data_IF_649007986772
#
_entry.id   IF_649007986772
#
_cell.length_a   1.000
_cell.length_b   1.000
_cell.length_c   1.000
_cell.angle_alpha   90.00
_cell.angle_beta   90.00
_cell.angle_gamma   90.00
#
_symmetry.space_group_name_H-M   'P 1'
#
loop_
_entity.id
_entity.type
_entity.pdbx_description
1 polymer ?
#
# COMPACT_ATOMS: atom_id res chain seq x y z
N UNK A 1 50.32 -13.09 -8.84
CA UNK A 1 48.50 -12.65 -8.86
C UNK A 1 47.95 -13.43 -8.09
N UNK A 2 47.44 -12.20 -7.18
CA UNK A 2 45.93 -12.36 -5.99
C UNK A 2 45.41 -13.21 -6.89
N UNK A 3 44.94 -14.54 -6.44
CA UNK A 3 43.87 -14.79 -6.93
C UNK A 3 42.37 -14.56 -5.97
N UNK A 4 41.52 -14.99 -6.47
CA UNK A 4 40.06 -14.75 -5.49
C UNK A 4 40.04 -16.12 -4.84
N UNK A 5 40.36 -17.16 -4.80
CA UNK A 5 40.10 -18.07 -4.04
C UNK A 5 41.49 -18.40 -3.08
N UNK A 6 42.19 -17.14 -3.18
CA UNK A 6 43.17 -17.26 -1.57
C UNK A 6 42.43 -16.61 -0.68
N UNK A 7 40.83 -15.54 -0.76
CA UNK A 7 40.30 -14.83 0.29
C UNK A 7 39.72 -15.88 1.10
N UNK A 8 39.49 -15.71 1.94
CA UNK A 8 38.68 -16.29 3.08
C UNK A 8 37.25 -15.94 2.49
N UNK A 9 36.05 -17.28 3.75
CA UNK A 9 34.91 -17.10 3.23
C UNK A 9 34.07 -15.65 3.42
N UNK A 10 34.59 -15.36 4.70
CA UNK A 10 34.25 -13.95 5.01
C UNK A 10 34.00 -12.87 3.69
N UNK A 11 35.12 -12.95 3.48
CA UNK A 11 35.73 -11.77 2.29
C UNK A 11 35.07 -12.15 1.21
N UNK A 12 34.71 -13.27 0.73
CA UNK A 12 34.50 -13.67 -0.41
C UNK A 12 32.83 -12.80 -0.37
N UNK A 13 31.53 -13.77 0.56
CA UNK A 13 30.64 -13.50 1.22
C UNK A 13 30.43 -12.12 0.37
N UNK A 14 31.11 -11.09 1.42
CA UNK A 14 31.17 -9.80 1.16
C UNK A 14 31.15 -9.37 -0.03
N UNK A 15 32.09 -9.69 -1.17
CA UNK A 15 31.84 -9.44 -2.52
C UNK A 15 30.72 -10.28 -3.22
N UNK A 16 30.17 -11.34 -3.13
CA UNK A 16 29.04 -11.46 -3.25
C UNK A 16 27.66 -11.15 -2.53
N UNK A 17 27.52 -10.40 -1.68
CA UNK A 17 26.81 -9.58 -1.31
C UNK A 17 26.95 -7.99 -1.94
N UNK A 18 27.77 -7.97 -2.86
CA UNK A 18 27.50 -6.86 -3.95
C UNK A 18 27.12 -7.09 -5.26
N UNK A 19 27.06 -8.21 -5.27
CA UNK A 19 26.47 -8.47 -6.74
C UNK A 19 24.51 -9.25 -6.37
N UNK A 20 24.12 -8.44 -8.05
CA UNK A 20 22.87 -8.92 -7.89
C UNK A 20 22.50 -10.65 -8.25
N UNK A 21 21.29 -11.28 -8.00
CA UNK A 21 20.90 -12.25 -8.34
C UNK A 21 21.31 -13.07 -9.43
N UNK A 22 21.01 -11.78 -10.51
CA UNK A 22 21.60 -12.46 -11.86
C UNK A 22 23.00 -12.87 -12.12
N UNK A 23 24.16 -11.68 -11.60
CA UNK A 23 25.48 -11.79 -11.49
C UNK A 23 26.03 -13.14 -10.77
N UNK A 24 25.15 -13.21 -9.32
CA UNK A 24 25.47 -14.62 -8.58
C UNK A 24 25.07 -15.58 -9.04
N UNK A 25 24.01 -16.10 -10.20
CA UNK A 25 23.72 -17.32 -10.77
C UNK A 25 24.72 -17.44 -12.13
N UNK A 26 25.22 -16.25 -12.67
CA UNK A 26 26.09 -16.61 -13.58
C UNK A 26 27.49 -16.87 -13.09
N UNK A 27 27.88 -16.08 -11.86
CA UNK A 27 28.76 -16.20 -11.03
C UNK A 27 29.31 -18.11 -10.88
N UNK A 28 28.22 -18.33 -9.73
CA UNK A 28 27.47 -19.99 -9.41
C UNK A 28 28.14 -21.15 -10.96
N UNK A 29 27.26 -21.01 -11.91
CA UNK A 29 27.24 -21.33 -13.50
C UNK A 29 28.50 -21.53 -13.35
N UNK A 30 29.38 -20.21 -13.99
CA UNK A 30 30.92 -20.40 -14.32
C UNK A 30 31.63 -21.14 -13.63
N UNK A 31 31.78 -20.81 -12.18
CA UNK A 31 32.15 -21.81 -11.10
C UNK A 31 32.44 -23.08 -11.22
N UNK A 32 33.60 -23.50 -10.54
CA UNK A 32 33.22 -25.37 -10.60
C UNK A 32 32.33 -26.04 -9.60
N UNK A 33 31.75 -27.46 -9.72
CA UNK A 33 30.93 -27.68 -9.00
C UNK A 33 31.10 -27.71 -7.49
N UNK A 34 32.30 -28.27 -7.12
CA UNK A 34 32.75 -28.60 -5.98
C UNK A 34 33.51 -27.49 -5.05
N UNK A 35 33.47 -25.83 -5.71
CA UNK A 35 34.48 -24.90 -5.50
C UNK A 35 33.67 -24.28 -4.34
N UNK A 36 34.54 -23.82 -3.22
CA UNK A 36 34.13 -23.03 -2.34
C UNK A 36 33.17 -21.65 -2.74
N UNK A 37 33.54 -21.00 -4.01
CA UNK A 37 33.03 -20.05 -4.24
C UNK A 37 31.46 -20.48 -4.79
N UNK A 38 30.96 -21.26 -5.13
CA UNK A 38 29.56 -21.94 -5.13
C UNK A 38 28.83 -21.98 -3.65
N UNK A 39 29.61 -23.00 -2.66
CA UNK A 39 29.05 -22.92 -1.37
C UNK A 39 29.06 -21.85 -0.76
N UNK A 40 29.72 -20.43 -0.97
CA UNK A 40 29.73 -19.23 -0.43
C UNK A 40 28.37 -18.45 -1.28
N UNK A 41 28.38 -18.71 -2.52
CA UNK A 41 26.98 -18.34 -2.97
C UNK A 41 25.85 -19.05 -2.74
N UNK A 42 25.45 -20.06 -2.92
CA UNK A 42 24.55 -20.93 -1.99
C UNK A 42 24.28 -20.50 -0.62
N UNK A 43 25.38 -20.00 0.04
CA UNK A 43 25.05 -19.76 1.50
C UNK A 43 24.27 -17.99 1.56
N UNK A 44 25.14 -17.73 0.76
CA UNK A 44 24.34 -15.81 0.11
C UNK A 44 22.98 -15.95 0.23
N UNK A 45 22.53 -17.11 -0.90
CA UNK A 45 20.86 -16.94 -1.41
C UNK A 45 20.07 -17.93 0.11
N UNK A 46 20.97 -18.69 1.37
CA UNK A 46 19.95 -19.01 2.76
C UNK A 46 19.74 -17.94 3.02
N UNK A 47 20.89 -16.89 3.68
CA UNK A 47 21.25 -15.84 4.45
C UNK A 47 19.85 -14.52 3.97
N UNK A 48 19.51 -14.61 2.54
CA UNK A 48 18.44 -13.59 2.45
C UNK A 48 17.04 -14.33 2.62
N UNK A 49 16.33 -13.94 3.36
CA UNK A 49 15.04 -14.12 3.87
C UNK A 49 13.78 -13.57 2.70
N UNK A 50 14.06 -13.16 2.03
CA UNK A 50 13.42 -11.94 0.60
C UNK A 50 14.35 -12.48 -0.98
N UNK A 51 13.02 -12.88 -1.82
CA UNK A 51 14.06 -13.02 -2.85
C UNK A 51 12.56 -13.23 -4.23
N UNK A 52 13.05 -11.88 -5.38
CA UNK A 52 12.28 -11.62 -6.39
C UNK A 52 12.94 -12.73 -7.20
N UNK A 53 11.90 -13.20 -8.13
CA UNK A 53 12.34 -14.03 -9.46
C UNK A 53 11.39 -13.75 -10.62
N UNK A 54 12.26 -13.46 -11.59
CA UNK A 54 11.71 -12.67 -13.17
C UNK A 54 11.50 -13.82 -14.23
N UNK A 55 10.72 -13.65 -15.19
CA UNK A 55 10.86 -14.73 -16.24
C UNK A 55 12.00 -14.55 -16.79
N UNK A 56 13.02 -13.64 -17.03
CA UNK A 56 14.43 -13.96 -17.53
C UNK A 56 15.72 -14.40 -16.70
N UNK A 57 15.13 -14.09 -14.96
CA UNK A 57 16.37 -14.80 -14.53
C UNK A 57 17.14 -16.05 -14.59
N UNK A 58 16.13 -17.00 -15.27
CA UNK A 58 16.22 -18.50 -14.73
C UNK A 58 16.05 -19.07 -16.24
N UNK A 59 16.13 -18.17 -17.27
CA UNK A 59 15.26 -18.44 -18.63
C UNK A 59 16.39 -19.63 -19.42
N UNK A 60 16.20 -20.67 -19.89
CA UNK A 60 17.36 -21.16 -20.50
C UNK A 60 18.26 -22.00 -19.78
N UNK A 61 18.23 -22.00 -18.17
CA UNK A 61 19.05 -22.35 -17.00
C UNK A 61 18.29 -23.09 -16.02
N UNK A 62 17.76 -24.29 -16.36
CA UNK A 62 16.53 -24.74 -15.10
C UNK A 62 17.56 -25.63 -14.08
N UNK A 63 19.04 -26.14 -14.71
CA UNK A 63 19.97 -26.81 -13.38
C UNK A 63 19.96 -25.60 -12.46
N UNK A 64 20.14 -24.77 -12.68
CA UNK A 64 20.41 -23.22 -11.99
C UNK A 64 19.66 -22.68 -11.11
N UNK A 65 18.20 -23.46 -11.82
CA UNK A 65 16.75 -23.00 -11.25
C UNK A 65 16.67 -24.24 -9.84
N UNK A 66 17.19 -25.42 -9.95
CA UNK A 66 16.52 -26.48 -9.33
C UNK A 66 17.52 -26.16 -7.59
N UNK A 67 18.81 -25.92 -8.48
CA UNK A 67 20.13 -25.65 -7.22
C UNK A 67 19.68 -24.76 -6.57
N UNK A 68 19.24 -23.62 -6.84
CA UNK A 68 18.68 -22.59 -5.79
C UNK A 68 17.27 -22.80 -5.17
N UNK A 69 16.03 -23.20 -5.83
CA UNK A 69 15.34 -23.43 -5.24
C UNK A 69 15.59 -24.58 -4.23
N UNK A 70 16.45 -25.64 -4.30
CA UNK A 70 16.88 -26.50 -3.01
C UNK A 70 17.79 -25.40 -1.95
N UNK A 71 18.05 -24.82 -2.32
CA UNK A 71 19.10 -23.67 -1.38
C UNK A 71 18.10 -22.87 -0.62
N UNK A 72 17.28 -22.05 -0.77
CA UNK A 72 16.27 -21.22 -0.43
C UNK A 72 15.28 -21.94 -0.18
N UNK A 73 14.90 -23.16 0.17
CA UNK A 73 13.34 -23.42 0.66
C UNK A 73 13.09 -23.61 1.86
N UNK A 74 13.93 -24.01 2.60
CA UNK A 74 14.08 -23.57 4.19
C UNK A 74 14.03 -22.37 4.74
N UNK A 75 14.33 -21.26 3.99
CA UNK A 75 15.16 -20.43 4.38
C UNK A 75 14.20 -18.97 4.26
N UNK A 76 13.77 -18.92 2.86
CA UNK A 76 13.04 -17.93 2.76
C UNK A 76 11.32 -18.00 2.97
N UNK A 77 11.20 -16.36 3.65
CA UNK A 77 9.83 -16.11 4.55
C UNK A 77 8.86 -15.38 3.48
N UNK A 78 9.69 -14.66 2.24
CA UNK A 78 9.07 -13.90 1.58
C UNK A 78 9.45 -13.95 -0.34
N UNK A 79 8.50 -13.97 -1.01
CA UNK A 79 8.71 -14.68 -2.28
C UNK A 79 7.77 -13.41 -3.22
N UNK A 80 8.74 -13.06 -4.10
CA UNK A 80 7.82 -12.11 -5.16
C UNK A 80 8.02 -13.60 -6.90
N UNK A 81 7.12 -13.65 -7.34
CA UNK A 81 7.66 -14.50 -8.44
C UNK A 81 7.06 -13.29 -10.49
N UNK A 82 8.17 -12.95 -10.55
CA UNK A 82 7.46 -12.19 -11.82
C UNK A 82 7.08 -12.84 -13.47
N UNK A 83 6.05 -13.17 -13.58
CA UNK A 83 5.81 -13.30 -15.10
C UNK A 83 6.35 -15.21 -15.65
N UNK A 84 6.49 -16.16 -14.41
CA UNK A 84 6.99 -17.15 -14.73
C UNK A 84 6.19 -18.21 -15.78
N UNK A 85 7.41 -18.76 -16.97
CA UNK A 85 6.57 -19.53 -17.88
C UNK A 85 6.30 -20.44 -17.01
N UNK A 86 5.27 -21.05 -17.82
CA UNK A 86 5.01 -22.59 -17.07
C UNK A 86 6.14 -23.75 -17.17
N UNK A 87 6.93 -24.03 -18.04
CA UNK A 87 8.10 -24.76 -18.21
C UNK A 87 9.38 -24.29 -16.66
N UNK A 88 9.69 -23.06 -15.93
CA UNK A 88 9.75 -22.65 -15.27
C UNK A 88 8.98 -23.18 -14.05
N UNK A 89 7.66 -22.68 -14.18
CA UNK A 89 6.61 -23.38 -12.71
C UNK A 89 6.86 -24.93 -12.40
N UNK A 90 6.86 -25.67 -13.91
CA UNK A 90 6.71 -26.91 -13.31
C UNK A 90 7.89 -27.38 -12.72
N UNK A 91 9.35 -26.70 -12.38
CA UNK A 91 10.23 -26.86 -11.74
C UNK A 91 9.98 -26.72 -10.44
N UNK A 92 8.98 -26.05 -9.40
CA UNK A 92 9.06 -25.72 -8.13
C UNK A 92 7.84 -26.92 -8.05
N UNK A 93 7.36 -28.13 -8.63
CA UNK A 93 6.69 -29.26 -8.55
C UNK A 93 7.50 -30.08 -7.64
N UNK A 94 7.37 -30.29 -6.37
CA UNK A 94 8.19 -31.12 -5.68
C UNK A 94 9.57 -30.76 -4.70
N UNK A 95 9.08 -29.20 -4.67
CA UNK A 95 9.76 -27.98 -3.81
C UNK A 95 8.78 -27.82 -2.66
N UNK A 96 9.20 -27.86 -1.55
CA UNK A 96 8.14 -26.86 -0.62
C UNK A 96 8.84 -26.26 0.35
N UNK A 97 7.70 -25.30 0.59
CA UNK A 97 8.79 -23.92 1.42
C UNK A 97 8.09 -23.65 2.80
N UNK A 98 8.02 -24.28 3.76
CA UNK A 98 7.55 -24.49 4.95
C UNK A 98 7.51 -23.14 5.51
N UNK A 99 8.34 -22.09 5.40
CA UNK A 99 8.94 -21.04 5.50
C UNK A 99 8.16 -19.19 5.74
N UNK A 100 7.80 -19.76 3.93
CA UNK A 100 7.21 -18.88 3.72
C UNK A 100 5.64 -17.87 3.57
N UNK A 101 5.73 -16.72 3.98
CA UNK A 101 4.56 -16.20 4.69
C UNK A 101 4.15 -15.02 3.78
N UNK A 102 4.66 -14.76 3.22
CA UNK A 102 4.47 -13.81 2.25
C UNK A 102 4.58 -13.96 0.60
N UNK A 103 3.64 -14.02 -0.39
CA UNK A 103 3.81 -14.25 -1.48
C UNK A 103 3.55 -13.27 -2.96
N UNK A 104 3.96 -12.77 -3.49
CA UNK A 104 3.21 -12.09 -4.74
C UNK A 104 3.68 -13.09 -6.07
N UNK A 105 2.49 -13.27 -6.81
CA UNK A 105 2.74 -13.84 -7.86
C UNK A 105 2.24 -12.81 -9.09
N UNK A 106 3.17 -11.97 -9.75
CA UNK A 106 2.58 -11.66 -10.93
C UNK A 106 2.54 -12.73 -12.50
N UNK A 107 1.23 -13.28 -12.33
CA UNK A 107 0.76 -14.01 -13.65
C UNK A 107 1.26 -13.47 -15.23
N UNK A 108 1.43 -14.02 -16.12
CA UNK A 108 1.70 -13.69 -17.86
C UNK A 108 -0.26 -13.78 -18.05
N UNK A 109 -0.66 -12.44 -18.46
CA UNK A 109 -1.86 -12.40 -18.90
C UNK A 109 -2.10 -12.80 -20.42
N UNK A 110 -0.56 -12.52 -20.81
CA UNK A 110 -0.60 -13.01 -22.44
C UNK A 110 -0.65 -14.51 -23.18
N UNK A 111 -0.29 -15.34 -21.89
CA UNK A 111 0.05 -17.10 -21.22
C UNK A 111 -1.19 -17.74 -22.71
N UNK A 112 -0.82 -18.65 -22.83
CA UNK A 112 -1.75 -19.25 -23.37
C UNK A 112 -1.60 -20.29 -21.81
N UNK A 113 -1.60 -19.96 -20.52
CA UNK A 113 -1.38 -20.98 -19.52
C UNK A 113 -2.95 -21.70 -18.98
N UNK A 114 -3.27 -22.85 -19.14
CA UNK A 114 -4.49 -23.62 -19.30
C UNK A 114 -5.00 -23.50 -18.07
N UNK A 115 -5.91 -22.51 -18.03
CA UNK A 115 -6.26 -22.28 -16.43
C UNK A 115 -5.58 -21.88 -15.00
N UNK A 116 -5.64 -22.31 -14.12
CA UNK A 116 -5.18 -22.25 -12.71
C UNK A 116 -4.29 -23.50 -12.75
N UNK A 117 -3.80 -23.98 -13.59
CA UNK A 117 -2.25 -24.82 -13.30
C UNK A 117 -1.52 -24.44 -12.35
N UNK A 118 -1.05 -23.54 -12.51
CA UNK A 118 -0.01 -22.35 -11.91
C UNK A 118 -0.44 -22.25 -10.51
N UNK A 119 -1.51 -21.64 -10.03
CA UNK A 119 -2.03 -21.54 -8.79
C UNK A 119 -1.88 -22.67 -8.35
N UNK A 120 -2.26 -24.21 -8.52
CA UNK A 120 -2.19 -25.52 -8.47
C UNK A 120 -0.79 -25.85 -7.98
N UNK A 121 0.21 -25.21 -8.62
CA UNK A 121 1.50 -25.49 -8.30
C UNK A 121 1.70 -24.85 -7.23
N UNK A 122 1.47 -23.56 -6.97
CA UNK A 122 2.09 -22.30 -5.96
C UNK A 122 1.38 -22.98 -4.21
N UNK A 123 -0.13 -23.62 -4.58
CA UNK A 123 -0.52 -24.19 -3.66
C UNK A 123 0.33 -25.57 -2.61
N UNK A 124 0.78 -25.85 -3.70
CA UNK A 124 1.27 -27.43 -3.27
C UNK A 124 2.51 -26.57 -2.68
N UNK A 125 3.40 -25.82 -2.88
CA UNK A 125 4.77 -25.04 -2.72
C UNK A 125 4.77 -24.49 -1.35
N UNK A 126 3.66 -23.76 -1.46
CA UNK A 126 3.64 -22.64 -0.22
C UNK A 126 2.43 -23.22 0.91
N UNK A 127 2.84 -23.78 1.99
CA UNK A 127 0.98 -24.51 2.64
C UNK A 127 1.33 -23.77 3.79
N UNK A 128 1.83 -23.25 3.95
CA UNK A 128 1.88 -22.26 5.34
C UNK A 128 1.85 -20.42 5.08
N UNK A 129 1.29 -19.99 3.64
CA UNK A 129 1.16 -18.85 3.21
C UNK A 129 -0.50 -18.25 4.02
N UNK A 130 0.25 -16.90 4.67
CA UNK A 130 -0.24 -15.92 5.40
C UNK A 130 -0.94 -14.44 4.59
N UNK A 131 -0.28 -14.21 3.46
CA UNK A 131 -0.35 -12.84 2.83
C UNK A 131 -0.09 -13.91 1.19
N UNK A 132 -1.07 -12.87 0.54
CA UNK A 132 -1.10 -13.37 -1.16
C UNK A 132 -1.75 -12.20 -2.04
N UNK A 133 -0.63 -11.74 -2.93
CA UNK A 133 -0.86 -11.21 -4.13
C UNK A 133 -1.20 -11.81 -5.49
N UNK A 134 -2.54 -12.28 -6.31
CA UNK A 134 -2.22 -12.56 -7.18
C UNK A 134 -2.88 -11.71 -8.45
N UNK A 135 -2.07 -11.68 -9.72
CA UNK A 135 -2.23 -10.88 -10.77
C UNK A 135 -2.28 -12.40 -11.64
N UNK A 136 -2.84 -11.76 -13.03
CA UNK A 136 -3.07 -12.84 -14.41
C UNK A 136 -4.59 -13.51 -14.31
N UNK A 137 -4.59 -14.47 -15.21
CA UNK A 137 -6.10 -14.99 -15.63
C UNK A 137 -6.28 -16.02 -14.82
N UNK A 138 -6.46 -15.92 -13.44
CA UNK A 138 -6.81 -17.24 -12.46
C UNK A 138 -8.19 -17.08 -12.48
N UNK A 139 -8.83 -17.89 -12.41
CA UNK A 139 -9.99 -17.79 -12.20
C UNK A 139 -10.84 -17.55 -10.91
N UNK A 140 -9.57 -18.23 -9.89
CA UNK A 140 -9.56 -18.13 -8.42
C UNK A 140 -9.92 -19.64 -8.04
N UNK A 141 -9.76 -20.91 -8.76
CA UNK A 141 -9.74 -22.33 -8.40
C UNK A 141 -8.35 -22.33 -7.30
N UNK A 142 -8.32 -23.55 -6.60
CA UNK A 142 -7.44 -23.70 -5.40
C UNK A 142 -7.18 -22.63 -4.50
N UNK A 143 -7.54 -21.47 -5.04
CA UNK A 143 -6.99 -20.43 -4.05
C UNK A 143 -7.67 -20.51 -2.08
N UNK A 144 -8.87 -21.32 -2.03
CA UNK A 144 -9.38 -21.66 -0.94
C UNK A 144 -8.94 -22.86 -0.16
N UNK A 145 -7.89 -23.33 -0.90
CA UNK A 145 -6.38 -24.24 -0.35
C UNK A 145 -5.49 -23.69 0.69
N UNK A 146 -5.26 -22.62 0.80
CA UNK A 146 -4.47 -22.13 1.45
C UNK A 146 -5.29 -21.79 3.05
N UNK A 147 -5.40 -22.65 3.74
CA UNK A 147 -5.84 -22.41 4.52
C UNK A 147 -5.80 -21.47 5.77
N UNK A 148 -4.60 -20.78 5.95
CA UNK A 148 -3.64 -19.94 6.16
C UNK A 148 -3.58 -18.66 6.24
N UNK A 149 -4.25 -18.17 4.78
CA UNK A 149 -4.38 -16.63 4.58
C UNK A 149 -5.13 -15.85 5.18
N UNK A 150 -4.73 -14.67 5.55
CA UNK A 150 -5.26 -13.96 6.40
C UNK A 150 -5.33 -12.46 5.24
N UNK A 151 -4.61 -12.15 4.88
CA UNK A 151 -4.23 -10.92 3.55
C UNK A 151 -4.56 -11.17 2.16
N UNK A 152 -5.32 -10.96 1.13
CA UNK A 152 -5.51 -11.66 -0.08
C UNK A 152 -5.82 -10.14 -0.64
N UNK A 153 -5.15 -10.48 -1.75
CA UNK A 153 -5.08 -9.30 -2.89
C UNK A 153 -5.26 -10.02 -4.28
N UNK A 154 -6.64 -9.74 -4.91
CA UNK A 154 -7.01 -10.26 -6.08
C UNK A 154 -7.16 -9.14 -7.10
N UNK A 155 -6.28 -7.84 -7.18
CA UNK A 155 -6.83 -6.44 -8.05
C UNK A 155 -6.92 -6.45 -9.42
N UNK A 156 -5.69 -7.62 -9.92
CA UNK A 156 -5.13 -7.67 -11.26
C UNK A 156 -6.26 -9.05 -11.31
N UNK A 157 -7.03 -9.85 -11.14
CA UNK A 157 -7.60 -10.97 -11.33
C UNK A 157 -8.90 -10.62 -12.45
N UNK A 158 -8.47 -10.57 -13.83
CA UNK A 158 -9.79 -10.28 -14.29
C UNK A 158 -11.07 -11.32 -14.60
N UNK A 159 -10.22 -12.47 -14.64
CA UNK A 159 -11.18 -13.83 -14.76
C UNK A 159 -11.77 -14.49 -13.54
N UNK A 160 -12.04 -13.64 -12.38
CA UNK A 160 -11.94 -14.38 -11.56
C UNK A 160 -13.53 -14.32 -11.37
N UNK A 161 -13.47 -16.64 -10.73
CA UNK A 161 -15.03 -16.82 -11.32
C UNK A 161 -15.96 -15.92 -9.88
N UNK A 162 -17.31 -15.52 -9.83
CA UNK A 162 -17.95 -15.50 -9.08
C UNK A 162 -18.06 -16.24 -7.99
N UNK A 163 -18.09 -17.89 -8.05
CA UNK A 163 -18.52 -18.93 -8.34
C UNK A 163 -17.33 -19.32 -6.90
N UNK A 164 -15.94 -19.25 -7.38
CA UNK A 164 -14.81 -19.46 -6.47
C UNK A 164 -14.69 -18.01 -5.81
N UNK A 165 -14.68 -17.29 -6.15
CA UNK A 165 -14.69 -16.28 -4.93
C UNK A 165 -15.53 -16.09 -3.70
N UNK A 166 -16.46 -16.40 -4.04
CA UNK A 166 -18.05 -17.43 -2.83
C UNK A 166 -17.35 -18.15 -2.55
N UNK A 167 -16.40 -19.39 -2.55
CA UNK A 167 -15.98 -20.74 -1.79
C UNK A 167 -14.49 -19.72 -0.88
N UNK A 168 -13.89 -18.97 -1.61
CA UNK A 168 -13.09 -18.65 -1.19
C UNK A 168 -13.39 -17.84 0.41
N UNK A 169 -14.20 -16.41 0.08
CA UNK A 169 -14.73 -15.88 1.41
C UNK A 169 -15.46 -17.15 2.39
N UNK A 170 -15.99 -18.39 1.81
CA UNK A 170 -16.24 -19.03 2.83
C UNK A 170 -15.50 -20.00 3.59
N UNK A 171 -14.52 -20.30 2.91
CA UNK A 171 -13.53 -21.21 3.44
C UNK A 171 -12.41 -20.43 3.81
N UNK A 172 -12.08 -19.06 3.88
CA UNK A 172 -10.98 -18.60 4.56
C UNK A 172 -11.62 -17.47 5.13
N UNK A 173 -10.52 -16.96 6.61
CA UNK A 173 -10.42 -16.09 7.18
C UNK A 173 -9.59 -14.81 7.37
N UNK A 174 -10.10 -13.95 6.36
CA UNK A 174 -9.62 -12.93 5.84
C UNK A 174 -9.84 -11.59 6.84
N UNK A 175 -8.55 -11.10 6.89
CA UNK A 175 -8.54 -9.91 7.71
C UNK A 175 -7.95 -8.38 6.74
N UNK A 176 -7.92 -8.53 5.97
CA UNK A 176 -7.58 -7.54 4.53
C UNK A 176 -8.02 -8.58 3.48
N UNK A 177 -8.98 -7.80 2.24
CA UNK A 177 -9.06 -8.36 0.94
C UNK A 177 -8.79 -7.43 0.49
N UNK A 178 -8.21 -7.11 -0.90
CA UNK A 178 -8.38 -6.10 -1.69
C UNK A 178 -8.47 -6.62 -3.47
N UNK A 179 -9.52 -6.43 -4.11
CA UNK A 179 -10.52 -6.96 -5.57
C UNK A 179 -11.12 -6.06 -6.16
N UNK A 180 -11.20 -6.33 -7.25
CA UNK A 180 -11.95 -5.35 -8.40
C UNK A 180 -13.06 -6.52 -8.58
N UNK A 181 -14.07 -6.00 -9.30
CA UNK A 181 -15.34 -6.50 -10.05
C UNK A 181 -15.85 -5.41 -11.06
N UNK A 182 -16.43 -6.43 -11.61
CA UNK A 182 -17.38 -5.75 -12.88
C UNK A 182 -19.00 -5.53 -12.64
N UNK A 183 -19.24 -4.30 -12.92
CA UNK A 183 -20.49 -3.84 -12.44
C UNK A 183 -21.85 -4.70 -12.42
N UNK A 184 -21.68 -5.73 -13.22
CA UNK A 184 -22.72 -7.00 -13.37
C UNK A 184 -22.55 -7.90 -12.45
N UNK A 185 -21.42 -8.25 -11.40
CA UNK A 185 -21.05 -9.19 -10.43
C UNK A 185 -21.32 -9.04 -9.49
N UNK A 186 -21.66 -7.23 -9.11
CA UNK A 186 -21.27 -6.43 -7.79
C UNK A 186 -22.05 -7.20 -6.57
N UNK A 187 -23.66 -7.49 -6.80
CA UNK A 187 -24.46 -8.38 -5.60
C UNK A 187 -23.93 -9.47 -5.50
N UNK A 188 -23.04 -10.75 -6.36
CA UNK A 188 -22.39 -11.79 -5.80
C UNK A 188 -21.15 -11.53 -4.63
N UNK A 189 -20.37 -10.56 -5.44
CA UNK A 189 -18.98 -10.05 -4.78
C UNK A 189 -19.62 -9.46 -3.13
N UNK A 190 -20.91 -8.60 -3.19
CA UNK A 190 -20.52 -8.14 -2.14
C UNK A 190 -21.23 -9.28 -0.91
N UNK A 191 -22.62 -10.05 -1.54
CA UNK A 191 -22.69 -11.02 -0.40
C UNK A 191 -21.41 -12.33 0.14
N UNK A 192 -20.81 -12.51 -0.87
CA UNK A 192 -19.47 -13.36 -0.71
C UNK A 192 -18.97 -12.30 0.73
N UNK A 193 -18.61 -11.47 0.22
CA UNK A 193 -17.98 -10.39 1.37
C UNK A 193 -18.06 -10.02 2.53
N UNK A 194 -19.42 -9.24 2.92
CA UNK A 194 -20.22 -9.77 3.53
C UNK A 194 -19.99 -10.86 4.88
N UNK A 195 -19.49 -11.62 4.02
CA UNK A 195 -19.91 -13.38 5.74
C UNK A 195 -18.51 -13.16 6.32
N UNK A 196 -17.53 -11.94 5.46
CA UNK A 196 -16.38 -12.34 6.45
C UNK A 196 -15.93 -11.51 7.38
N UNK A 197 -16.30 -12.32 8.74
CA UNK A 197 -17.31 -11.40 10.35
C UNK A 197 -15.26 -10.67 10.44
N UNK A 198 -14.10 -11.61 10.11
CA UNK A 198 -12.65 -10.97 10.65
C UNK A 198 -12.18 -9.94 10.02
N UNK A 199 -12.83 -9.36 9.19
CA UNK A 199 -12.15 -8.45 7.77
C UNK A 199 -12.37 -6.94 8.49
N UNK A 200 -11.12 -6.31 8.30
CA UNK A 200 -10.72 -5.31 9.10
C UNK A 200 -10.42 -4.22 7.69
N UNK A 201 -9.55 -4.69 6.55
CA UNK A 201 -9.12 -4.01 5.71
C UNK A 201 -9.87 -4.18 4.64
N UNK A 202 -10.74 -3.57 3.68
CA UNK A 202 -11.44 -3.65 2.46
C UNK A 202 -10.46 -2.60 1.29
N UNK A 203 -10.26 -3.06 -0.13
CA UNK A 203 -9.80 -1.98 -0.94
C UNK A 203 -11.09 -2.94 -2.06
N UNK A 204 -11.30 -1.81 -2.56
CA UNK A 204 -12.16 -2.05 -3.99
C UNK A 204 -11.43 -1.14 -5.32
N UNK A 205 -11.24 -1.70 -6.15
CA UNK A 205 -11.37 -1.13 -7.51
C UNK A 205 -12.73 -1.35 -7.99
N UNK A 206 -13.76 -0.06 -8.11
CA UNK A 206 -15.08 -0.52 -8.17
C UNK A 206 -15.62 0.43 -9.49
N UNK A 207 -15.72 -0.26 -11.18
CA UNK A 207 -16.71 0.50 -11.38
C UNK A 207 -18.05 1.02 -10.93
N UNK A 208 -18.56 0.30 -9.85
CA UNK A 208 -20.58 0.60 -9.20
C UNK A 208 -20.01 -0.46 -8.27
N UNK A 209 -20.81 0.97 -7.05
CA UNK A 209 -21.51 0.38 -6.22
C UNK A 209 -22.81 0.84 -5.56
N UNK A 210 -23.67 0.43 -5.68
CA UNK A 210 -25.38 0.39 -5.32
C UNK A 210 -25.16 1.03 -3.76
N UNK A 211 -26.12 1.41 -3.04
CA UNK A 211 -26.70 2.04 -2.06
C UNK A 211 -26.68 0.85 -1.11
N UNK A 212 -27.44 -0.09 -1.28
CA UNK A 212 -27.63 -1.15 -0.84
C UNK A 212 -25.90 -1.92 -0.50
N UNK A 213 -25.35 -2.33 -1.51
CA UNK A 213 -24.54 -3.05 -1.17
C UNK A 213 -23.03 -2.28 -0.93
N UNK A 214 -23.30 -0.83 -0.55
CA UNK A 214 -22.73 -0.01 0.54
C UNK A 214 -22.70 -0.56 1.92
N UNK A 215 -24.48 -0.33 2.13
CA UNK A 215 -24.93 -0.69 3.77
C UNK A 215 -24.38 -2.11 3.65
N UNK A 216 -24.34 -3.54 3.31
CA UNK A 216 -24.34 -4.33 3.47
C UNK A 216 -22.20 -4.82 3.42
N UNK A 217 -21.34 -3.97 3.08
CA UNK A 217 -20.31 -3.91 3.36
C UNK A 217 -20.07 -3.02 4.37
N UNK A 218 -20.64 -2.29 4.81
CA UNK A 218 -20.85 -0.82 6.06
C UNK A 218 -21.29 -1.59 7.30
N UNK A 219 -21.56 -2.95 7.45
CA UNK A 219 -22.49 -3.66 8.29
C UNK A 219 -21.11 -4.76 8.78
N UNK A 220 -19.88 -4.45 8.13
CA UNK A 220 -19.01 -6.01 8.49
C UNK A 220 -18.40 -5.43 10.20
N UNK A 221 -18.23 -6.39 10.90
CA UNK A 221 -18.35 -6.02 12.32
C UNK A 221 -16.87 -5.03 12.67
N UNK A 222 -16.17 -5.41 11.70
CA UNK A 222 -14.58 -5.50 12.07
C UNK A 222 -13.74 -4.01 11.19
N UNK A 223 -14.33 -3.91 10.52
CA UNK A 223 -14.26 -3.20 9.21
C UNK A 223 -13.95 -1.70 9.74
N UNK A 224 -12.30 -1.86 9.59
CA UNK A 224 -11.41 -0.48 10.04
C UNK A 224 -11.10 0.63 9.09
N UNK A 225 -10.81 -0.46 8.19
CA UNK A 225 -10.23 0.59 6.88
C UNK A 225 -10.84 0.28 5.58
N UNK A 226 -11.51 1.08 4.84
CA UNK A 226 -11.32 1.18 3.35
C UNK A 226 -11.27 2.18 2.49
N UNK A 227 -10.85 1.17 1.67
CA UNK A 227 -10.12 1.55 0.23
C UNK A 227 -10.75 1.74 -0.65
N UNK A 228 -10.98 3.23 -1.48
CA UNK A 228 -11.37 3.28 -2.79
C UNK A 228 -10.94 3.49 -3.84
N UNK A 229 -10.58 3.30 -5.17
CA UNK A 229 -10.66 3.09 -6.20
C UNK A 229 -11.51 3.85 -7.26
N UNK A 230 -11.15 4.60 -8.70
CA UNK A 230 -12.25 5.33 -9.63
C UNK A 230 -13.17 6.12 -8.67
N UNK A 231 -12.76 7.51 -9.86
CA UNK A 231 -13.52 8.51 -9.05
C UNK A 231 -14.93 9.04 -9.96
N UNK A 232 -15.49 8.21 -10.89
CA UNK A 232 -16.92 8.48 -11.89
C UNK A 232 -17.77 8.89 -10.79
N UNK A 233 -17.93 7.81 -9.33
CA UNK A 233 -18.64 7.46 -8.55
C UNK A 233 -18.51 8.11 -7.38
N UNK A 234 -17.50 8.54 -6.94
CA UNK A 234 -16.98 8.57 -5.22
C UNK A 234 -17.67 9.13 -5.02
N UNK A 235 -18.10 10.83 -5.54
CA UNK A 235 -19.05 11.36 -4.66
C UNK A 235 -20.56 10.89 -4.50
N UNK A 236 -20.83 10.19 -4.93
CA UNK A 236 -22.36 8.92 -4.68
C UNK A 236 -21.73 7.85 -3.32
N UNK A 237 -20.62 7.25 -3.42
CA UNK A 237 -20.69 6.07 -2.87
C UNK A 237 -20.11 7.20 -1.31
N UNK A 238 -19.05 8.13 -1.44
CA UNK A 238 -19.05 8.66 -0.33
C UNK A 238 -19.92 9.40 0.46
N UNK A 239 -20.45 9.76 -0.43
CA UNK A 239 -22.26 10.21 0.00
C UNK A 239 -23.03 9.34 0.94
N UNK A 240 -23.23 8.26 0.59
CA UNK A 240 -23.85 7.59 1.12
C UNK A 240 -22.87 6.41 2.48
N UNK A 241 -21.57 6.77 2.38
CA UNK A 241 -20.87 6.34 3.33
C UNK A 241 -21.50 7.01 4.31
N UNK A 242 -21.00 8.24 4.32
CA UNK A 242 -21.13 10.07 5.02
C UNK A 242 -22.77 9.83 5.47
N UNK A 243 -23.62 9.19 5.14
CA UNK A 243 -24.87 8.84 5.87
C UNK A 243 -25.15 7.94 6.78
N UNK A 244 -24.10 6.46 6.31
CA UNK A 244 -24.07 5.56 7.33
C UNK A 244 -23.30 5.55 8.28
N UNK A 245 -22.55 5.56 7.85
CA UNK A 245 -20.99 5.34 9.20
C UNK A 245 -20.36 6.89 9.21
N UNK A 246 -20.59 7.94 8.69
CA UNK A 246 -19.83 9.06 8.65
C UNK A 246 -19.79 9.72 10.20
N UNK A 247 -20.14 8.98 10.72
CA UNK A 247 -19.76 9.80 12.91
C UNK A 247 -18.50 8.48 12.89
N UNK A 248 -18.24 7.55 12.07
CA UNK A 248 -17.21 6.31 12.39
C UNK A 248 -16.17 6.87 11.67
N UNK A 249 -15.88 7.94 10.94
CA UNK A 249 -14.99 7.63 10.28
C UNK A 249 -14.44 9.19 11.01
N UNK A 250 -13.22 8.46 11.17
CA UNK A 250 -12.02 9.54 12.13
C UNK A 250 -10.82 9.77 11.21
N UNK A 251 -10.36 8.87 10.23
CA UNK A 251 -8.76 9.74 9.53
C UNK A 251 -9.67 9.02 7.54
N UNK A 252 -9.19 9.96 6.97
CA UNK A 252 -9.99 9.87 5.76
C UNK A 252 -8.27 10.83 4.66
N UNK A 253 -8.05 10.02 3.71
CA UNK A 253 -6.83 10.32 3.11
C UNK A 253 -7.20 10.37 1.39
N UNK A 254 -7.04 11.58 0.86
CA UNK A 254 -7.26 11.20 -0.53
C UNK A 254 -6.31 11.91 -1.69
N UNK A 255 -6.12 11.22 -2.53
CA UNK A 255 -5.10 11.04 -3.57
C UNK A 255 -5.72 12.18 -4.75
N UNK A 256 -4.95 13.25 -5.07
CA UNK A 256 -5.23 13.82 -6.32
C UNK A 256 -7.09 14.05 -6.55
N UNK A 257 -7.42 14.12 -5.59
CA UNK A 257 -9.31 13.70 -5.68
C UNK A 257 -10.01 15.04 -5.10
N UNK A 258 -9.63 15.40 -3.65
CA UNK A 258 -10.56 15.86 -2.50
C UNK A 258 -11.13 17.28 -3.12
N UNK A 259 -10.67 17.95 -4.14
CA UNK A 259 -11.02 19.23 -4.96
C UNK A 259 -11.98 18.99 -5.59
N UNK A 260 -12.42 17.58 -6.50
CA UNK A 260 -13.33 17.39 -6.96
C UNK A 260 -15.04 16.95 -6.40
N UNK A 261 -14.89 16.56 -4.89
CA UNK A 261 -16.02 16.06 -3.83
C UNK A 261 -16.39 18.10 -4.14
N UNK A 262 -17.91 17.13 -4.17
CA UNK A 262 -18.68 18.11 -3.08
C UNK A 262 -18.61 18.60 -1.95
N UNK A 263 -19.25 19.61 -1.19
CA UNK A 263 -18.60 20.31 0.03
C UNK A 263 -19.94 19.47 0.78
N UNK A 264 -20.99 19.21 0.36
CA UNK A 264 -21.68 19.06 0.88
C UNK A 264 -21.96 17.01 1.68
N UNK A 265 -20.81 16.57 0.32
CA UNK A 265 -20.46 15.09 0.72
C UNK A 265 -19.54 14.88 1.98
N UNK A 266 -18.55 16.16 1.89
CA UNK A 266 -17.69 15.90 2.52
C UNK A 266 -18.02 16.67 4.13
N UNK A 267 -18.97 17.46 4.39
CA UNK A 267 -19.35 17.68 5.57
C UNK A 267 -20.11 16.67 6.39
N UNK A 268 -20.56 15.47 5.61
CA UNK A 268 -21.46 14.20 6.35
C UNK A 268 -19.98 13.28 7.10
N UNK A 269 -18.71 13.63 6.64
CA UNK A 269 -17.53 12.62 7.72
C UNK A 269 -17.06 13.62 9.06
N UNK A 270 -18.31 14.06 9.91
CA UNK A 270 -18.50 14.67 10.63
C UNK A 270 -17.64 14.40 11.91
N UNK A 271 -17.09 13.44 11.91
CA UNK A 271 -15.96 13.20 13.01
C UNK A 271 -14.82 13.07 12.65
N UNK A 272 -14.18 13.65 11.55
CA UNK A 272 -13.07 13.66 11.27
C UNK A 272 -11.73 14.46 11.86
N UNK A 273 -10.75 13.70 12.15
CA UNK A 273 -9.58 13.64 13.19
C UNK A 273 -8.86 14.32 12.40
N UNK A 274 -8.57 13.29 11.23
CA UNK A 274 -7.31 13.15 10.52
C UNK A 274 -7.61 13.48 8.62
N UNK A 275 -6.90 14.55 8.45
CA UNK A 275 -6.99 14.46 6.50
C UNK A 275 -5.51 14.27 6.50
N UNK A 276 -5.52 13.77 5.54
CA UNK A 276 -4.21 13.55 4.60
C UNK A 276 -4.69 13.51 3.34
N UNK A 277 -4.07 14.37 2.74
CA UNK A 277 -3.74 14.85 1.19
C UNK A 277 -2.99 14.60 0.74
N UNK A 278 -2.39 13.73 -0.44
CA UNK A 278 -1.65 13.31 -1.48
C UNK A 278 -1.35 13.50 -2.99
N UNK A 279 -0.52 14.30 -3.29
CA UNK A 279 -0.26 14.60 -4.58
C UNK A 279 -1.65 15.79 -5.33
N UNK A 280 -2.14 16.12 -4.29
CA UNK A 280 -3.22 17.23 -4.63
C UNK A 280 -2.50 18.57 -5.14
N UNK A 281 -2.82 18.22 -6.35
CA UNK A 281 -2.28 19.77 -7.01
C UNK A 281 -3.39 20.73 -7.72
N UNK A 282 -4.85 19.48 -7.41
CA UNK A 282 -6.19 20.66 -7.91
C UNK A 282 -6.43 21.44 -7.11
N UNK A 283 -6.26 20.98 -5.74
CA UNK A 283 -6.48 21.84 -4.55
C UNK A 283 -6.03 23.59 -5.05
N UNK A 284 -4.99 24.05 -5.57
CA UNK A 284 -4.34 25.08 -6.14
C UNK A 284 -5.53 26.24 -6.33
N UNK A 285 -6.73 25.73 -7.48
CA UNK A 285 -7.59 26.17 -8.30
C UNK A 285 -8.31 26.61 -7.68
N UNK A 286 -8.96 25.98 -6.49
CA UNK A 286 -10.15 26.10 -5.56
C UNK A 286 -9.70 26.60 -4.17
N UNK A 287 -10.80 27.20 -3.64
CA UNK A 287 -11.08 27.53 -1.92
C UNK A 287 -10.58 26.63 -0.95
N UNK A 288 -9.53 26.39 -1.02
CA UNK A 288 -9.43 25.42 0.09
C UNK A 288 -10.10 25.34 1.69
N UNK A 289 -10.04 26.23 2.12
CA UNK A 289 -11.13 27.41 3.10
C UNK A 289 -12.32 26.69 3.32
N UNK A 290 -13.32 26.30 1.74
CA UNK A 290 -14.25 26.08 1.57
C UNK A 290 -14.18 24.17 2.14
N UNK A 291 -13.14 23.64 1.79
CA UNK A 291 -12.94 22.43 1.84
C UNK A 291 -12.83 21.60 3.42
N UNK A 292 -11.88 22.64 3.96
CA UNK A 292 -11.52 22.85 5.26
C UNK A 292 -12.77 23.21 6.49
N UNK A 293 -13.40 23.85 6.00
CA UNK A 293 -14.56 23.90 7.11
C UNK A 293 -15.74 23.03 6.86
N UNK A 294 -15.49 21.95 6.33
CA UNK A 294 -16.41 20.46 6.36
C UNK A 294 -16.23 20.07 7.97
N UNK A 295 -14.78 20.03 8.06
CA UNK A 295 -14.28 19.15 8.96
C UNK A 295 -14.00 19.99 10.35
N UNK A 296 -14.77 20.23 11.60
CA UNK A 296 -15.01 21.02 12.27
C UNK A 296 -14.16 20.26 13.42
N UNK A 297 -14.07 18.85 13.42
CA UNK A 297 -13.41 18.59 14.54
C UNK A 297 -11.37 17.99 14.13
N UNK A 298 -11.03 18.98 13.11
CA UNK A 298 -9.96 18.41 12.34
C UNK A 298 -9.01 18.19 13.67
N UNK A 299 -7.71 17.59 13.98
CA UNK A 299 -6.62 17.53 15.01
C UNK A 299 -5.59 17.74 14.18
N UNK A 300 -5.55 16.88 12.98
CA UNK A 300 -4.39 16.89 11.99
C UNK A 300 -4.52 17.18 10.46
N UNK A 301 -4.13 18.08 10.01
CA UNK A 301 -3.75 17.75 8.63
C UNK A 301 -2.04 17.24 8.30
N UNK A 302 -2.34 16.52 6.85
CA UNK A 302 -0.64 15.95 6.25
C UNK A 302 -1.14 16.28 4.85
N UNK A 303 -0.01 17.28 4.35
CA UNK A 303 -0.05 17.51 2.94
C UNK A 303 1.20 16.62 2.30
N UNK A 304 1.10 15.99 1.41
CA UNK A 304 1.94 15.07 1.02
C UNK A 304 2.00 15.45 -0.48
N UNK A 305 3.28 16.19 -1.01
CA UNK A 305 3.45 16.60 -2.65
C UNK A 305 2.53 17.12 -3.11
N UNK A 306 1.37 18.27 -2.06
CA UNK A 306 0.30 18.99 -2.87
C UNK A 306 0.55 20.45 -2.45
N UNK A 307 0.36 20.88 -3.88
CA UNK A 307 0.72 22.45 -3.83
C UNK A 307 -0.72 23.04 -3.81
N UNK A 308 -0.95 23.20 -2.43
CA UNK A 308 -2.24 23.97 -2.33
C UNK A 308 -2.42 25.47 -2.21
N UNK A 309 -1.05 25.85 -1.94
CA UNK A 309 -1.02 27.37 -1.41
C UNK A 309 0.47 27.98 -2.36
N UNK A 310 0.07 28.95 -2.86
CA UNK A 310 1.74 30.08 -3.19
C UNK A 310 2.21 30.76 -2.03
N UNK A 311 1.73 31.00 -0.99
CA UNK A 311 2.60 31.00 0.60
C UNK A 311 1.52 31.02 2.10
N UNK A 312 2.67 30.73 2.45
CA UNK A 312 2.34 30.56 3.96
C UNK A 312 0.79 31.18 4.53
N UNK A 313 0.37 32.07 3.97
CA UNK A 313 -0.71 32.65 4.04
C UNK A 313 -1.71 31.71 4.46
N UNK A 314 -2.18 31.35 3.42
CA UNK A 314 -3.03 30.25 3.23
C UNK A 314 -3.07 28.52 4.16
N UNK A 315 -1.85 28.32 5.21
CA UNK A 315 -1.82 27.75 5.86
C UNK A 315 -2.02 28.28 7.27
N UNK A 316 -2.00 29.49 7.67
CA UNK A 316 -2.45 30.27 8.67
C UNK A 316 -3.57 30.71 8.64
N UNK A 317 -4.59 30.80 7.38
CA UNK A 317 -6.04 30.84 7.33
C UNK A 317 -6.80 29.54 7.46
N UNK A 318 -5.85 28.86 7.32
CA UNK A 318 -6.46 27.18 7.20
C UNK A 318 -6.13 26.89 9.07
N UNK A 319 -5.03 27.29 9.99
CA UNK A 319 -5.10 27.44 11.03
C UNK A 319 -5.92 27.95 12.07
N UNK A 320 -6.55 29.58 11.42
CA UNK A 320 -7.80 30.06 12.13
C UNK A 320 -8.74 29.47 12.03
N UNK A 321 -9.11 28.79 10.80
CA UNK A 321 -10.47 27.56 10.58
C UNK A 321 -10.73 26.90 11.74
N UNK A 322 -9.11 25.99 11.33
CA UNK A 322 -8.99 24.71 12.59
C UNK A 322 -8.73 25.19 13.95
N UNK A 323 -9.43 25.85 15.16
CA UNK A 323 -8.95 25.98 16.25
C UNK A 323 -8.88 24.64 16.95
N UNK A 324 -8.94 23.72 16.58
CA UNK A 324 -8.50 22.36 17.44
C UNK A 324 -7.45 21.23 16.71
N UNK A 325 -7.37 22.05 15.52
CA UNK A 325 -5.42 21.60 14.28
C UNK A 325 -4.37 21.55 15.35
N UNK A 326 -4.10 20.70 16.23
CA UNK A 326 -2.74 20.17 16.80
C UNK A 326 -1.35 19.90 15.68
N UNK A 327 -1.92 19.59 14.91
CA UNK A 327 -0.34 18.65 14.01
C UNK A 327 -0.98 18.67 12.58
N UNK A 328 0.43 19.56 11.81
CA UNK A 328 0.19 19.96 10.56
C UNK A 328 1.45 19.55 10.07
N UNK A 329 1.65 18.29 8.63
CA UNK A 329 2.70 17.92 8.24
C UNK A 329 2.47 19.07 6.56
N UNK A 330 3.98 18.99 6.02
CA UNK A 330 4.25 19.26 4.87
C UNK A 330 5.22 18.55 4.40
N UNK A 331 5.22 17.25 3.38
CA UNK A 331 6.30 16.51 2.93
C UNK A 331 6.66 16.32 1.62
N UNK A 332 7.43 16.30 0.96
CA UNK A 332 7.99 15.97 -0.06
C UNK A 332 7.48 16.81 -1.28
N UNK A 333 7.68 18.42 -0.14
CA UNK A 333 7.26 19.34 -1.35
C UNK A 333 8.25 20.49 -1.53
N UNK A 334 8.32 20.95 -3.10
CA UNK A 334 9.50 21.73 -3.61
C UNK A 334 8.54 23.17 -2.94
N UNK A 335 9.60 23.66 -1.80
CA UNK A 335 8.72 25.35 -1.64
C UNK A 335 10.05 26.10 -2.12
N UNK A 336 9.20 27.03 -3.05
CA UNK A 336 9.62 28.33 -3.24
C UNK A 336 9.81 29.37 -2.56
N UNK A 337 10.79 30.66 -2.85
CA UNK A 337 11.03 31.60 -2.04
C UNK A 337 9.39 32.57 -1.95
N UNK A 338 8.72 32.90 -2.73
CA UNK A 338 7.69 32.99 -2.82
C UNK A 338 6.82 32.25 -1.65
N UNK A 339 6.91 31.63 -1.37
CA UNK A 339 5.93 30.98 -0.05
C UNK A 339 6.19 31.30 1.43
N UNK A 340 7.81 32.05 1.03
CA UNK A 340 7.86 32.74 2.45
C UNK A 340 7.74 34.34 2.59
N UNK A 341 6.80 34.43 1.29
CA UNK A 341 6.40 36.13 1.28
C UNK A 341 5.02 36.55 1.81
N UNK A 342 4.90 35.28 3.40
CA UNK A 342 3.76 35.55 4.09
C UNK A 342 3.56 36.85 4.89
N UNK A 343 2.43 37.37 5.53
CA UNK A 343 2.59 38.23 6.66
C UNK A 343 2.81 37.75 7.86
N UNK A 344 3.50 38.09 8.46
CA UNK A 344 3.85 37.55 9.95
C UNK A 344 2.88 37.78 11.16
N UNK A 345 2.04 39.04 10.90
CA UNK A 345 0.70 39.48 11.62
C UNK A 345 -0.40 38.28 11.28
N UNK A 346 -0.32 37.94 10.34
CA UNK A 346 -1.62 36.52 9.68
C UNK A 346 -1.08 35.37 10.85
N UNK A 347 0.39 35.25 10.71
CA UNK A 347 0.52 34.14 11.62
C UNK A 347 0.36 34.11 12.97
N UNK A 348 0.83 35.34 13.54
CA UNK A 348 0.28 35.59 15.01
C UNK A 348 -0.86 35.47 15.53
N UNK A 349 -1.94 36.43 14.45
CA UNK A 349 -2.76 36.56 14.59
C UNK A 349 -3.75 34.89 15.39
N UNK A 350 -3.26 34.03 14.42
CA UNK A 350 -3.64 32.33 14.07
C UNK A 350 -3.20 31.91 15.10
N UNK A 351 -2.18 32.31 15.58
CA UNK A 351 -1.60 31.46 16.92
C UNK A 351 -1.84 31.76 18.03
N UNK A 352 -2.23 33.27 18.19
CA UNK A 352 -2.38 33.73 19.63
C UNK A 352 -3.65 33.27 20.40
N UNK A 353 -4.76 33.12 19.19
CA UNK A 353 -6.33 32.47 19.35
C UNK A 353 -6.69 31.35 20.42
N UNK A 354 -4.82 30.70 20.00
CA UNK A 354 -5.37 28.93 19.92
C UNK A 354 -4.81 29.07 21.68
N UNK A 355 -5.70 27.79 21.93
CA UNK A 355 -5.11 27.32 23.39
C UNK A 355 -4.15 26.77 23.57
N UNK A 356 -4.28 25.67 22.34
CA UNK A 356 -2.78 24.75 22.76
C UNK A 356 -1.87 25.05 21.79
N UNK A 357 -0.71 24.63 21.74
CA UNK A 357 0.64 24.89 20.70
C UNK A 357 0.37 23.96 19.73
N UNK A 358 0.88 24.57 18.32
CA UNK A 358 0.92 23.79 17.25
C UNK A 358 1.91 23.65 16.72
N UNK A 359 1.88 21.99 16.51
CA UNK A 359 3.24 21.30 15.43
C UNK A 359 3.01 21.36 14.58
N UNK A 360 4.28 21.93 13.77
CA UNK A 360 4.11 21.50 12.33
C UNK A 360 5.75 20.87 11.90
N UNK A 361 4.90 19.52 11.39
CA UNK A 361 6.09 19.22 10.69
C UNK A 361 7.11 19.24 9.15
N UNK A 362 7.99 19.55 8.80
CA UNK A 362 8.33 19.57 7.48
C UNK A 362 9.69 18.62 7.14
N UNK A 363 9.20 18.02 5.60
CA UNK A 363 9.96 16.87 5.76
C UNK A 363 10.81 16.78 4.37
N UNK A 364 11.74 16.82 3.81
CA UNK A 364 11.96 16.94 2.66
C UNK A 364 11.02 17.52 1.56
N UNK A 365 11.65 19.33 2.50
CA UNK A 365 11.39 20.64 2.01
C UNK A 365 12.57 21.27 1.13
N UNK A 366 13.67 21.24 1.58
CA UNK A 366 14.72 21.78 1.16
C UNK A 366 14.83 23.22 1.18
N UNK A 367 14.61 23.88 2.39
CA UNK A 367 14.24 25.14 2.97
C UNK A 367 14.08 25.01 4.37
N UNK A 368 14.68 24.25 5.19
CA UNK A 368 14.12 23.99 6.78
C UNK A 368 15.78 25.23 7.18
N UNK A 369 16.49 25.47 6.76
CA UNK A 369 16.82 26.81 7.58
C UNK A 369 15.81 28.35 7.24
N UNK A 370 15.29 28.41 6.25
CA UNK A 370 14.27 29.67 5.94
C UNK A 370 12.93 29.42 6.77
N UNK A 371 12.10 27.90 6.54
CA UNK A 371 11.29 27.46 7.89
C UNK A 371 11.76 27.77 9.49
N UNK A 372 12.72 27.63 9.58
CA UNK A 372 13.60 27.73 11.36
C UNK A 372 13.57 29.43 11.15
N UNK A 373 13.67 30.22 10.30
CA UNK A 373 14.02 31.74 10.45
C UNK A 373 12.51 32.46 10.34
N UNK A 374 11.78 32.04 9.58
CA UNK A 374 10.42 32.27 9.57
C UNK A 374 9.39 31.90 10.83
N UNK A 375 8.99 31.08 11.02
CA UNK A 375 7.64 30.17 11.52
C UNK A 375 9.00 30.00 12.99
N UNK A 376 8.62 31.65 13.35
CA UNK A 376 8.70 31.61 15.07
C UNK A 376 7.49 32.40 15.67
N UNK A 377 7.17 31.37 16.83
CA UNK A 377 6.13 31.77 17.66
C UNK A 377 6.16 30.70 19.05
N UNK A 378 5.89 31.45 20.19
CA UNK A 378 5.86 30.48 21.65
C UNK A 378 4.54 29.63 21.20
N UNK A 379 3.73 29.80 20.77
CA UNK A 379 2.81 28.52 20.62
C UNK A 379 3.30 27.48 19.10
N UNK A 380 4.06 27.31 18.83
CA UNK A 380 4.24 26.77 17.37
C UNK A 380 5.81 26.02 17.91
N UNK A 381 6.10 24.83 17.73
CA UNK A 381 6.39 23.53 17.58
C UNK A 381 7.00 23.69 16.09
N UNK A 382 7.97 23.79 15.53
CA UNK A 382 8.51 23.17 14.44
C UNK A 382 9.85 22.11 14.40
N UNK A 383 9.07 20.87 14.09
CA UNK A 383 10.32 19.91 13.80
C UNK A 383 10.61 19.26 11.71
N UNK A 384 11.80 18.86 11.64
CA UNK A 384 12.00 18.50 10.42
C UNK A 384 11.97 17.21 10.10
N UNK A 385 11.39 16.17 11.04
CA UNK A 385 11.40 14.60 11.28
C UNK A 385 10.19 14.27 10.12
N UNK A 386 10.09 13.53 9.58
CA UNK A 386 9.09 12.54 9.10
C UNK A 386 7.90 12.34 10.02
N UNK A 387 7.04 12.54 9.70
CA UNK A 387 5.72 11.94 10.79
C UNK A 387 5.17 10.24 9.82
N UNK A 388 5.14 10.02 11.18
CA UNK A 388 4.77 8.27 11.19
C UNK A 388 3.20 7.90 10.53
N UNK A 389 3.06 8.68 9.52
CA UNK A 389 1.85 8.83 8.57
C UNK A 389 2.13 7.96 7.74
N UNK A 390 1.59 6.56 7.03
CA UNK A 390 1.94 5.55 6.78
C UNK A 390 1.49 5.87 5.17
N UNK A 391 1.10 7.28 4.92
CA UNK A 391 -0.31 7.20 3.86
C UNK A 391 0.82 7.68 2.77
N UNK A 392 2.54 7.62 2.37
CA UNK A 392 3.17 8.06 1.81
C UNK A 392 2.97 6.66 0.36
N UNK A 393 2.35 5.43 0.77
CA UNK A 393 2.18 4.48 0.23
C UNK A 393 0.65 4.43 -0.27
N UNK A 394 -0.01 5.68 -0.39
CA UNK A 394 -1.20 5.66 -0.81
C UNK A 394 -1.12 5.62 -2.65
N UNK A 395 -1.99 4.37 -3.16
CA UNK A 395 -1.65 4.33 -4.81
C UNK A 395 -1.99 5.99 -5.47
N UNK A 396 -2.30 6.33 -6.36
CA UNK A 396 -3.17 7.28 -7.15
C UNK A 396 -4.14 7.21 -7.31
N UNK A 397 -4.76 7.77 -7.11
CA UNK A 397 -6.50 8.27 -7.21
C UNK A 397 -7.11 7.26 -6.84
N UNK A 398 -6.65 7.44 -5.32
CA UNK A 398 -7.77 6.63 -3.90
C UNK A 398 -8.50 7.52 -2.85
N UNK A 399 -9.20 6.97 -2.39
CA UNK A 399 -9.67 7.47 -0.88
C UNK A 399 -9.47 6.61 0.01
N UNK A 400 -8.80 6.70 1.04
CA UNK A 400 -8.74 5.74 2.70
C UNK A 400 -9.48 6.31 3.43
N UNK A 401 -10.27 5.04 3.83
CA UNK A 401 -11.47 5.93 5.27
C UNK A 401 -10.98 4.91 6.42
N UNK A 402 -10.80 5.49 7.48
CA UNK A 402 -10.37 5.16 9.07
C UNK A 402 -11.68 5.22 9.63
N UNK A 403 -12.23 4.07 10.26
CA UNK A 403 -13.48 3.98 11.28
C UNK A 403 -12.89 3.63 12.23
N UNK A 404 -13.82 4.31 13.55
CA UNK A 404 -13.38 3.96 14.93
C UNK A 404 -13.74 2.60 15.16
N UNK A 405 -12.57 2.05 16.33
CA UNK A 405 -12.93 0.49 16.30
C UNK A 405 -13.78 0.50 17.69
N UNK A 406 -14.75 -0.31 16.87
CA UNK A 406 -15.90 -0.82 18.60
C UNK A 406 -14.80 -1.99 18.57
N UNK A 407 -14.35 -1.36 19.83
CA UNK A 407 -13.92 -2.94 21.28
C UNK A 407 -15.56 -3.28 21.68
N UNK A 408 -15.17 -4.60 21.19
CA UNK A 408 -16.30 -5.71 21.61
C UNK A 408 -16.00 -6.77 22.76
#
# INVERSE_FOLDING_TARGET
>A
MACIENLNDDCLLKIVEYLNLEEQLQLWKSSEPASRMRSVISYSWQREAEHSVDQETFKDNYEVLDEFLQCIRCTVAELTLRYLAMDQLERWKGHTFPNVRQLTYLGDESSEIDGDADIGILVDCFPQLEAIGLSGNTSGNHISRWRNIRRLDLQLCWYLSTQCFEDICHNLHLEALSIQWHRAEEDAYVRAISRLQALEELELDIVHLSRESISQLLDLPKLKKLRLHNFDQLDYVLSDIGRIRGQDVLAAAFSDNIWMMQTEVLAKLRSLRCLTLVDDEGCCDIDFPTIINCFPLLEQLHLENSRIWVNADGIWDTVLACPRLRVFSMSNQVLYDEFFAFSKSTMNRALNQRMEDLTMHFYKTDKEDLISKHFRHPKLNVSFSATSSSYSQLPGECIELEFIRHES
#
